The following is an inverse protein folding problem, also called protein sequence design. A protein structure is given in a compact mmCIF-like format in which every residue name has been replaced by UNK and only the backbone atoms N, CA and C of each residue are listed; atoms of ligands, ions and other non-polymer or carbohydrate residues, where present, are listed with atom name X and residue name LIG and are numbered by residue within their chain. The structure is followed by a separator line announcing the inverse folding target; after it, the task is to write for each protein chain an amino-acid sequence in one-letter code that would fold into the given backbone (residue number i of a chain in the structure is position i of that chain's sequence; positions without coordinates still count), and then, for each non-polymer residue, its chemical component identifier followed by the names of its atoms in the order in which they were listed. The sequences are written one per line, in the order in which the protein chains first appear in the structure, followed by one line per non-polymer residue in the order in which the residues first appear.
data_IF_543551874866
#
_entry.id   IF_543551874866
#
_cell.length_a   1.000
_cell.length_b   1.000
_cell.length_c   1.000
_cell.angle_alpha   90.00
_cell.angle_beta   90.00
_cell.angle_gamma   90.00
#
_symmetry.space_group_name_H-M   'P 1'
#
loop_
_entity.id
_entity.type
_entity.pdbx_description
1 polymer ?
#
# COMPACT_ATOMS: atom_id res chain seq x y z
N UNK A 1 32.66 -43.45 53.77
CA UNK A 1 31.88 -43.90 52.61
C UNK A 1 31.72 -41.83 52.10
N UNK A 2 32.04 -41.08 51.41
CA UNK A 2 32.21 -40.28 50.42
C UNK A 2 30.88 -39.73 49.44
N UNK A 3 29.77 -39.36 50.17
CA UNK A 3 28.99 -38.84 48.56
C UNK A 3 28.88 -38.14 47.97
N UNK A 4 29.93 -37.98 46.58
CA UNK A 4 29.84 -37.35 46.00
C UNK A 4 28.76 -36.78 45.19
N UNK A 5 28.78 -35.28 45.31
CA UNK A 5 27.27 -34.51 44.84
C UNK A 5 27.07 -34.47 43.66
N UNK A 6 26.57 -34.72 43.02
CA UNK A 6 26.39 -34.71 41.30
C UNK A 6 26.09 -33.07 40.88
N UNK A 7 27.32 -32.51 40.49
CA UNK A 7 27.11 -31.33 40.03
C UNK A 7 26.59 -30.60 39.01
N UNK A 8 25.38 -31.63 38.26
CA UNK A 8 25.28 -31.77 37.49
C UNK A 8 23.84 -30.56 38.03
N UNK A 9 23.52 -30.27 39.14
CA UNK A 9 22.60 -29.24 39.37
C UNK A 9 22.92 -28.26 39.45
N UNK A 10 23.69 -27.62 38.91
CA UNK A 10 24.25 -26.00 38.60
C UNK A 10 24.12 -25.34 37.28
N UNK A 11 22.84 -25.88 36.98
CA UNK A 11 22.01 -25.77 35.63
C UNK A 11 20.60 -24.94 35.49
N UNK A 12 20.73 -23.93 36.88
CA UNK A 12 19.26 -22.68 37.04
C UNK A 12 19.89 -21.64 36.76
N UNK A 13 19.51 -21.03 36.03
CA UNK A 13 18.92 -19.36 35.55
C UNK A 13 20.12 -18.55 35.30
N UNK A 14 20.67 -18.49 34.50
CA UNK A 14 21.12 -17.28 33.67
C UNK A 14 19.97 -16.63 33.00
N UNK A 15 19.53 -15.95 33.43
CA UNK A 15 18.40 -15.60 33.06
C UNK A 15 18.77 -14.38 32.62
N UNK A 16 17.82 -14.16 31.61
CA UNK A 16 17.68 -13.25 30.36
C UNK A 16 17.61 -11.23 31.17
N UNK A 17 18.50 -11.11 31.63
CA UNK A 17 18.26 -9.11 31.54
C UNK A 17 17.79 -8.36 30.42
N UNK A 18 17.40 -9.07 29.54
CA UNK A 18 16.22 -7.93 28.76
C UNK A 18 14.73 -8.29 29.02
N UNK A 19 14.51 -6.66 28.77
CA UNK A 19 12.94 -6.79 29.34
C UNK A 19 12.07 -6.55 28.17
N UNK A 20 11.26 -7.43 27.75
CA UNK A 20 10.58 -7.72 26.98
C UNK A 20 9.75 -6.53 26.14
N UNK A 21 9.63 -6.10 24.75
CA UNK A 21 9.06 -4.82 24.14
C UNK A 21 7.92 -4.35 24.44
N UNK A 22 7.04 -3.71 24.53
CA UNK A 22 5.56 -3.08 24.80
C UNK A 22 4.93 -3.21 23.48
N UNK A 23 3.67 -3.29 23.67
CA UNK A 23 2.83 -3.39 22.10
C UNK A 23 2.20 -1.92 22.27
N UNK A 24 1.94 -1.26 21.20
CA UNK A 24 1.38 -0.11 20.94
C UNK A 24 0.19 -0.21 19.60
N UNK A 25 -0.90 0.15 19.93
CA UNK A 25 -1.67 0.17 19.05
C UNK A 25 -2.50 1.99 19.02
N UNK A 26 -3.03 2.60 17.77
CA UNK A 26 -4.23 3.34 18.02
C UNK A 26 -5.37 2.63 18.55
N UNK A 27 -6.38 3.48 19.03
CA UNK A 27 -7.52 3.15 19.91
C UNK A 27 -8.70 4.68 19.59
N UNK A 28 -9.53 3.87 19.67
CA UNK A 28 -10.43 4.93 19.26
C UNK A 28 -10.59 6.14 20.61
N UNK A 29 -11.45 7.23 19.70
CA UNK A 29 -11.74 7.89 18.48
C UNK A 29 -10.55 7.53 17.83
N UNK A 30 -10.93 7.16 16.48
CA UNK A 30 -10.03 7.35 15.86
C UNK A 30 -9.72 8.32 14.62
N UNK A 31 -8.18 9.46 14.26
CA UNK A 31 -8.48 10.73 13.63
C UNK A 31 -8.71 10.34 12.01
N UNK A 32 -9.76 11.22 11.79
CA UNK A 32 -10.30 11.92 10.49
C UNK A 32 -9.34 12.62 9.62
N UNK A 33 -8.71 13.80 10.41
CA UNK A 33 -8.24 14.73 9.86
C UNK A 33 -6.57 14.74 10.31
N UNK A 34 -5.92 15.18 9.88
CA UNK A 34 -4.37 15.68 10.43
C UNK A 34 -5.07 16.52 12.30
N UNK A 35 -5.51 17.36 12.20
CA UNK A 35 -5.90 18.16 12.97
C UNK A 35 -6.32 17.65 14.02
N UNK A 36 -7.29 16.16 14.05
CA UNK A 36 -7.59 15.44 14.89
C UNK A 36 -6.72 15.32 16.66
N UNK A 37 -6.92 14.88 17.32
CA UNK A 37 -6.62 13.93 18.51
C UNK A 37 -5.85 12.57 18.26
N UNK A 38 -4.95 11.66 18.14
CA UNK A 38 -4.81 10.86 18.08
C UNK A 38 -4.56 10.53 19.46
N UNK A 39 -4.83 9.10 19.87
CA UNK A 39 -5.25 8.30 20.87
C UNK A 39 -4.04 6.62 20.85
N UNK A 40 -2.84 7.33 21.38
CA UNK A 40 -2.11 6.05 20.93
C UNK A 40 -2.02 5.04 22.59
N UNK A 41 -2.51 4.04 22.47
CA UNK A 41 -2.04 2.72 23.45
C UNK A 41 -0.65 2.15 23.96
N UNK A 42 -0.25 2.12 24.99
CA UNK A 42 0.80 1.20 24.80
C UNK A 42 1.00 0.62 26.18
N UNK A 43 0.93 -1.12 25.89
CA UNK A 43 1.06 -1.82 27.02
C UNK A 43 2.50 -2.76 26.98
N UNK A 44 2.91 -2.68 28.88
CA UNK A 44 3.57 -3.50 28.92
C UNK A 44 3.27 -5.06 28.46
N UNK A 45 4.02 -5.99 28.40
CA UNK A 45 3.86 -7.42 28.79
C UNK A 45 2.95 -7.47 30.90
N UNK A 46 2.97 -8.44 30.54
CA UNK A 46 2.33 -8.76 32.03
C UNK A 46 3.67 -9.38 33.20
N UNK A 47 3.55 -8.89 34.38
CA UNK A 47 4.64 -8.50 35.29
C UNK A 47 5.65 -7.24 35.05
N UNK A 48 4.92 -6.16 34.30
CA UNK A 48 5.45 -4.47 34.70
C UNK A 48 4.47 -3.89 34.98
N UNK A 49 3.14 -3.54 35.94
CA UNK A 49 2.15 -2.45 36.53
C UNK A 49 3.43 -1.21 36.96
N UNK A 50 2.80 -0.13 36.56
CA UNK A 50 2.69 1.10 37.05
C UNK A 50 4.27 1.44 36.81
N UNK A 51 4.70 0.78 34.94
CA UNK A 51 5.38 1.03 34.75
C UNK A 51 5.76 2.73 34.16
N UNK A 52 7.13 3.32 33.54
CA UNK A 52 6.98 4.68 33.11
C UNK A 52 7.29 4.58 31.36
N UNK A 53 6.66 4.96 31.12
CA UNK A 53 6.38 5.04 29.26
C UNK A 53 6.41 6.38 28.42
N UNK A 54 7.35 5.98 27.49
CA UNK A 54 7.68 6.80 26.51
C UNK A 54 7.56 6.71 25.18
N UNK A 55 6.54 7.53 24.77
CA UNK A 55 6.19 7.58 23.19
C UNK A 55 7.11 8.42 22.26
N UNK A 56 7.92 7.92 21.34
CA UNK A 56 8.50 8.34 20.34
C UNK A 56 7.55 8.70 19.13
N UNK A 57 8.45 9.74 17.96
CA UNK A 57 7.59 9.99 16.91
C UNK A 57 9.45 10.39 16.19
N UNK A 58 9.44 9.34 14.65
CA UNK A 58 10.61 9.77 13.95
C UNK A 58 11.94 9.64 15.42
N UNK A 59 11.93 8.95 16.50
CA UNK A 59 13.00 8.83 17.21
C UNK A 59 12.94 10.04 18.22
N UNK A 60 12.39 10.70 17.74
CA UNK A 60 12.14 12.23 19.15
C UNK A 60 10.83 11.64 20.34
N UNK A 61 11.28 11.88 21.46
CA UNK A 61 10.15 11.45 22.78
C UNK A 61 9.37 12.90 22.57
N UNK A 62 7.98 12.27 22.29
CA UNK A 62 6.78 13.10 22.29
C UNK A 62 6.10 13.64 23.54
N UNK A 63 6.12 12.06 24.37
CA UNK A 63 5.34 12.30 25.52
C UNK A 63 5.81 11.37 26.26
N UNK A 64 5.96 11.76 27.95
CA UNK A 64 6.08 10.51 28.59
C UNK A 64 4.59 10.53 29.51
N UNK A 65 4.69 8.97 30.08
CA UNK A 65 3.07 9.29 31.10
C UNK A 65 3.38 7.56 31.98
N UNK A 66 3.35 7.97 33.71
CA UNK A 66 4.21 6.54 34.06
C UNK A 66 2.39 6.02 34.83
N UNK A 67 2.25 4.75 34.41
CA UNK A 67 1.32 4.39 34.93
C UNK A 67 0.65 3.87 35.95
N UNK A 68 -0.49 4.25 36.35
CA UNK A 68 -1.18 3.66 37.63
C UNK A 68 -0.44 2.16 38.51
N UNK A 69 -0.23 2.29 39.82
CA UNK A 69 0.52 1.25 40.06
C UNK A 69 0.08 -0.48 39.73
N UNK A 70 -1.28 -0.33 39.58
CA UNK A 70 -1.91 -1.36 39.00
C UNK A 70 -2.32 -1.96 37.69
N UNK A 71 -1.80 -0.97 36.83
CA UNK A 71 -2.11 -0.84 35.41
C UNK A 71 -0.74 -1.25 34.47
N UNK A 72 -1.01 -1.96 33.65
CA UNK A 72 0.03 -2.61 32.26
C UNK A 72 -0.12 -1.23 30.93
N UNK A 73 -0.88 -0.43 30.86
CA UNK A 73 -1.42 0.18 29.89
C UNK A 73 -1.62 1.58 30.23
N UNK A 74 -0.89 2.84 29.46
CA UNK A 74 -0.79 4.27 29.47
C UNK A 74 -1.65 4.62 28.14
N UNK A 75 -2.30 5.91 28.03
CA UNK A 75 -2.87 6.10 26.63
C UNK A 75 -2.59 7.37 26.68
N UNK A 76 -1.95 7.64 25.29
CA UNK A 76 -1.10 8.89 25.00
C UNK A 76 -2.19 9.66 24.52
N UNK A 77 -1.86 10.81 24.47
CA UNK A 77 -3.11 11.95 23.57
C UNK A 77 -2.07 12.65 22.83
N UNK A 78 -1.87 12.71 21.48
CA UNK A 78 -1.01 13.75 20.45
C UNK A 78 -1.65 13.77 19.86
N UNK A 79 -1.30 15.20 19.47
CA UNK A 79 -1.83 16.20 18.24
C UNK A 79 -1.33 15.56 16.59
N UNK A 80 -1.68 15.49 15.39
CA UNK A 80 -1.71 14.69 14.22
C UNK A 80 -0.77 16.02 13.69
N UNK A 81 -0.43 17.38 14.42
CA UNK A 81 -0.01 18.65 13.94
C UNK A 81 1.12 18.76 13.97
N UNK A 82 2.69 17.82 13.16
CA UNK A 82 3.05 18.14 12.33
C UNK A 82 3.50 17.93 10.67
N UNK A 83 3.48 18.91 10.24
CA UNK A 83 3.49 19.00 8.46
C UNK A 83 4.61 17.67 7.76
N UNK A 84 5.39 18.51 8.63
CA UNK A 84 7.09 17.87 7.64
C UNK A 84 6.92 16.18 6.89
N UNK A 85 6.02 15.81 7.79
CA UNK A 85 6.13 14.43 7.38
C UNK A 85 4.53 13.61 7.00
N UNK A 86 4.61 13.23 5.82
CA UNK A 86 3.27 12.12 5.66
C UNK A 86 3.18 10.86 6.14
N UNK A 87 2.06 10.54 7.14
CA UNK A 87 2.19 9.23 7.93
C UNK A 87 3.15 9.28 9.03
N UNK A 88 2.69 9.60 10.45
CA UNK A 88 3.31 9.54 11.71
C UNK A 88 3.95 8.07 12.29
N UNK A 89 5.19 7.79 12.23
CA UNK A 89 5.74 6.37 13.02
C UNK A 89 6.04 6.86 13.88
N UNK A 90 4.83 6.00 15.10
CA UNK A 90 5.12 6.16 16.16
C UNK A 90 5.84 4.59 17.04
N UNK A 91 6.64 4.84 18.30
CA UNK A 91 7.25 3.38 19.05
C UNK A 91 6.80 4.21 20.26
N UNK A 92 6.62 2.97 21.44
CA UNK A 92 6.56 3.06 22.71
C UNK A 92 8.01 2.03 23.25
N UNK A 93 8.45 2.45 24.28
CA UNK A 93 9.17 2.24 24.92
C UNK A 93 8.47 1.98 27.13
N UNK A 94 9.04 0.90 27.57
CA UNK A 94 8.64 1.34 28.80
C UNK A 94 10.35 1.48 29.98
N UNK A 95 10.21 1.96 31.29
CA UNK A 95 10.93 1.86 32.34
C UNK A 95 10.81 1.25 33.34
N UNK A 96 11.17 0.47 34.21
CA UNK A 96 10.95 0.40 35.60
C UNK A 96 11.81 0.30 36.22
N UNK A 97 11.60 0.78 37.38
CA UNK A 97 12.64 0.95 38.44
C UNK A 97 13.31 -0.75 38.93
N UNK A 98 14.27 -1.00 38.62
CA UNK A 98 15.11 -1.92 39.18
C UNK A 98 15.21 -2.01 40.86
N UNK A 99 15.53 -3.27 41.43
CA UNK A 99 15.91 -3.26 43.14
C UNK A 99 16.92 -2.21 43.51
N UNK A 100 17.98 -2.10 42.46
CA UNK A 100 19.26 -1.08 42.66
C UNK A 100 18.90 0.54 42.65
N UNK A 101 17.47 1.04 42.45
CA UNK A 101 17.03 1.86 41.57
C UNK A 101 17.48 2.58 40.30
N UNK A 102 18.02 2.07 39.95
CA UNK A 102 18.43 1.96 38.15
C UNK A 102 17.15 1.91 37.80
N UNK A 103 16.85 2.89 36.41
CA UNK A 103 15.81 2.51 35.24
C UNK A 103 16.26 1.27 34.66
N UNK A 104 15.31 0.57 34.41
CA UNK A 104 15.84 -0.55 33.06
C UNK A 104 14.92 -0.48 32.31
N UNK A 105 14.80 -0.07 30.70
CA UNK A 105 14.28 -0.22 29.65
C UNK A 105 14.10 -1.15 28.82
N UNK A 106 12.62 -0.78 28.55
CA UNK A 106 12.32 -2.10 27.44
C UNK A 106 12.91 -2.16 26.26
N UNK A 107 13.40 -2.94 25.31
CA UNK A 107 13.11 -2.96 24.11
C UNK A 107 12.22 -1.99 23.65
N UNK A 108 12.38 -1.74 22.18
CA UNK A 108 11.07 -0.67 21.84
C UNK A 108 9.93 -1.19 21.08
N UNK A 109 9.09 -0.93 20.96
CA UNK A 109 7.85 -1.74 20.17
C UNK A 109 8.16 -1.69 18.86
N UNK A 110 7.02 -2.67 18.02
CA UNK A 110 6.86 -2.07 16.41
C UNK A 110 6.59 -0.95 15.85
N UNK A 111 6.73 -0.26 15.15
CA UNK A 111 6.05 0.76 14.70
C UNK A 111 4.57 1.00 14.59
N UNK A 112 4.25 2.00 14.70
CA UNK A 112 2.89 1.92 14.82
C UNK A 112 2.28 3.44 13.47
N UNK A 113 2.37 2.77 12.27
CA UNK A 113 1.66 4.25 11.41
C UNK A 113 0.85 4.49 11.51
N UNK A 114 0.31 5.98 11.91
CA UNK A 114 -1.10 6.46 11.88
C UNK A 114 -1.05 7.24 10.39
N UNK A 115 -2.17 6.97 9.40
CA UNK A 115 -2.35 6.95 8.43
C UNK A 115 -4.03 8.06 8.40
N UNK A 116 -4.72 9.32 7.96
CA UNK A 116 -5.59 9.90 7.63
C UNK A 116 -6.38 9.61 6.33
N UNK A 117 -7.45 9.11 6.89
CA UNK A 117 -8.58 9.52 5.15
C UNK A 117 -8.23 10.71 4.21
N UNK A 118 -7.65 10.04 3.39
CA UNK A 118 -7.06 10.76 1.96
C UNK A 118 -8.58 11.76 1.60
N UNK A 119 -8.38 13.00 0.98
CA UNK A 119 -9.25 13.80 0.31
C UNK A 119 -10.53 12.97 -0.61
N UNK A 120 -11.49 12.28 -0.22
CA UNK A 120 -12.37 11.48 -1.56
C UNK A 120 -12.45 13.13 -2.52
N UNK A 121 -12.87 13.76 -2.18
CA UNK A 121 -13.55 14.50 -2.81
C UNK A 121 -12.72 14.78 -4.53
N UNK A 122 -11.24 14.31 -3.94
CA UNK A 122 -9.97 14.66 -5.30
C UNK A 122 -10.75 14.00 -6.44
N UNK A 123 -11.18 12.41 -6.12
CA UNK A 123 -11.78 11.53 -6.96
C UNK A 123 -13.02 11.81 -7.76
N UNK A 124 -14.01 12.33 -7.00
CA UNK A 124 -15.25 12.88 -7.53
C UNK A 124 -15.04 14.43 -8.09
N UNK A 125 -14.18 15.08 -7.61
CA UNK A 125 -13.84 16.31 -8.79
C UNK A 125 -13.17 15.74 -10.33
N UNK A 126 -12.24 14.45 -10.48
CA UNK A 126 -11.80 13.79 -11.11
C UNK A 126 -12.58 12.82 -12.38
N UNK A 127 -13.71 12.22 -11.71
CA UNK A 127 -14.96 11.93 -12.68
C UNK A 127 -15.86 13.05 -12.85
N UNK A 128 -16.32 13.67 -11.91
CA UNK A 128 -17.11 14.91 -12.74
C UNK A 128 -16.47 15.41 -14.13
N UNK A 129 -15.17 16.59 -13.84
CA UNK A 129 -14.52 16.47 -15.10
C UNK A 129 -14.13 15.58 -16.23
N UNK A 130 -14.00 14.08 -16.14
CA UNK A 130 -14.05 13.44 -17.48
C UNK A 130 -15.15 13.08 -17.78
N UNK A 131 -15.87 12.89 -16.94
CA UNK A 131 -17.29 12.76 -17.35
C UNK A 131 -18.27 14.26 -18.18
N UNK A 132 -17.82 15.32 -18.19
CA UNK A 132 -18.35 16.77 -18.79
C UNK A 132 -17.05 16.61 -19.91
N UNK A 133 -15.94 16.20 -20.06
CA UNK A 133 -14.77 16.62 -21.21
C UNK A 133 -15.71 15.25 -22.23
N UNK A 134 -16.05 14.05 -21.82
CA UNK A 134 -16.46 13.00 -22.58
C UNK A 134 -17.96 13.31 -23.20
N UNK A 135 -19.12 14.27 -22.37
CA UNK A 135 -20.14 14.60 -22.73
C UNK A 135 -19.89 15.87 -23.94
N UNK A 136 -19.09 16.94 -23.83
CA UNK A 136 -18.58 17.91 -24.41
C UNK A 136 -17.78 17.03 -25.64
N UNK A 137 -17.38 16.41 -25.49
CA UNK A 137 -16.65 15.50 -27.00
C UNK A 137 -17.77 14.77 -27.92
N UNK A 138 -18.91 13.85 -26.93
CA UNK A 138 -19.80 13.66 -28.17
C UNK A 138 -20.67 14.27 -28.16
N UNK A 139 -20.83 15.72 -27.85
CA UNK A 139 -21.57 16.76 -28.35
C UNK A 139 -21.14 16.99 -29.76
N UNK A 140 -19.80 17.47 -29.37
CA UNK A 140 -18.85 18.36 -30.88
C UNK A 140 -19.42 17.25 -31.82
N UNK A 141 -18.83 16.05 -31.62
CA UNK A 141 -19.04 14.60 -33.04
C UNK A 141 -20.28 14.55 -33.39
N UNK A 142 -21.78 14.70 -32.29
CA UNK A 142 -22.79 14.49 -32.79
C UNK A 142 -23.57 15.48 -33.70
N UNK A 143 -22.92 17.02 -33.02
CA UNK A 143 -22.82 18.60 -34.42
C UNK A 143 -22.13 18.10 -35.39
N UNK A 144 -21.08 17.71 -35.58
CA UNK A 144 -20.35 17.38 -36.61
C UNK A 144 -21.13 16.34 -37.94
N UNK A 145 -21.22 15.50 -37.28
CA UNK A 145 -22.18 14.24 -38.28
C UNK A 145 -23.30 14.96 -38.50
N UNK A 146 -24.39 15.62 -37.89
CA UNK A 146 -25.72 15.97 -38.13
C UNK A 146 -25.50 17.31 -38.94
N UNK A 147 -24.12 17.82 -38.88
CA UNK A 147 -23.96 19.22 -39.92
C UNK A 147 -23.26 18.57 -41.69
N UNK A 148 -22.60 17.61 -41.53
CA UNK A 148 -22.26 16.47 -42.24
C UNK A 148 -23.64 16.42 -43.56
N UNK A 149 -24.28 15.43 -42.95
CA UNK A 149 -25.68 15.12 -43.40
C UNK A 149 -26.68 16.08 -43.96
N UNK A 150 -26.49 17.14 -42.83
CA UNK A 150 -27.15 17.91 -43.56
C UNK A 150 -26.79 19.13 -44.83
N UNK A 151 -25.55 19.17 -45.19
CA UNK A 151 -24.67 19.24 -46.07
C UNK A 151 -25.12 18.54 -47.47
N UNK A 152 -24.54 17.28 -47.37
CA UNK A 152 -25.19 16.27 -48.32
C UNK A 152 -26.37 16.42 -48.55
N UNK A 153 -27.60 16.51 -47.89
CA UNK A 153 -28.71 16.62 -47.98
C UNK A 153 -29.10 17.79 -49.05
N UNK A 154 -27.98 18.96 -49.99
CA UNK A 154 -28.17 19.60 -51.01
C UNK A 154 -28.37 19.10 -52.33
N UNK A 155 -27.73 17.55 -52.05
CA UNK A 155 -27.75 17.30 -53.58
C UNK A 155 -28.14 16.05 -53.79
N UNK A 156 -29.66 15.89 -53.95
CA UNK A 156 -30.54 14.47 -54.01
C UNK A 156 -32.00 14.98 -53.34
N UNK A 157 -32.65 15.65 -54.74
CA UNK A 157 -34.05 15.86 -54.81
C UNK A 157 -34.22 15.11 -56.01
N UNK A 158 -34.98 14.50 -56.22
CA UNK A 158 -35.98 13.84 -57.78
C UNK A 158 -35.74 12.62 -58.05
N UNK A 159 -35.86 11.78 -57.88
CA UNK A 159 -36.54 10.05 -58.27
C UNK A 159 -37.15 9.43 -57.19
N UNK A 160 -38.64 9.48 -57.52
CA UNK A 160 -39.20 8.41 -57.25
C UNK A 160 -39.16 7.36 -58.10
N UNK A 161 -38.91 6.16 -57.94
CA UNK A 161 -38.97 4.89 -58.90
C UNK A 161 -39.87 3.70 -57.62
N UNK A 162 -40.54 2.93 -57.99
CA UNK A 162 -41.54 2.32 -57.33
C UNK A 162 -40.49 0.88 -56.65
N UNK A 163 -40.20 -0.09 -55.84
CA UNK A 163 -40.06 -1.34 -55.71
C UNK A 163 -41.23 -2.24 -56.59
N UNK A 164 -41.06 -2.86 -57.61
CA UNK A 164 -41.65 -3.70 -58.15
C UNK A 164 -40.53 -5.06 -57.05
N UNK A 165 -41.87 -5.32 -56.87
CA UNK A 165 -41.76 -7.48 -56.48
C UNK A 165 -41.89 -7.74 -57.21
N UNK A 166 -41.06 -9.07 -57.73
CA UNK A 166 -41.03 -10.12 -58.50
C UNK A 166 -40.07 -11.09 -57.73
N UNK A 167 -40.69 -12.05 -57.32
CA UNK A 167 -40.53 -13.30 -56.80
C UNK A 167 -40.32 -14.27 -58.10
N UNK A 168 -38.92 -14.67 -58.25
CA UNK A 168 -38.72 -16.24 -59.02
C UNK A 168 -37.51 -16.75 -58.53
N UNK A 169 -37.20 -18.03 -58.13
CA UNK A 169 -36.32 -18.94 -57.44
C UNK A 169 -35.33 -19.52 -58.57
N UNK A 170 -34.15 -20.27 -58.09
CA UNK A 170 -33.61 -21.42 -58.06
C UNK A 170 -32.35 -20.89 -57.60
N UNK A 171 -31.84 -22.52 -56.99
CA UNK A 171 -30.55 -22.59 -56.65
C UNK A 171 -29.19 -23.25 -57.64
N UNK A 172 -27.90 -22.61 -57.12
CA UNK A 172 -27.32 -22.38 -58.30
C UNK A 172 -26.51 -23.90 -58.49
N UNK A 173 -25.53 -24.07 -59.86
CA UNK A 173 -24.96 -25.16 -60.09
C UNK A 173 -22.99 -24.91 -60.08
N UNK A 174 -22.89 -25.77 -58.60
CA UNK A 174 -21.33 -26.44 -58.23
C UNK A 174 -20.64 -27.03 -59.52
N UNK A 175 -19.81 -26.36 -60.02
CA UNK A 175 -18.82 -27.32 -60.70
C UNK A 175 -17.56 -27.07 -60.10
N UNK A 176 -16.58 -28.25 -60.35
CA UNK A 176 -15.32 -28.68 -59.77
C UNK A 176 -14.68 -28.80 -61.30
N UNK A 177 -13.54 -28.97 -61.57
CA UNK A 177 -12.34 -29.66 -62.28
C UNK A 177 -10.78 -29.35 -61.69
N UNK A 178 -10.23 -29.83 -61.30
CA UNK A 178 -8.51 -29.79 -61.16
C UNK A 178 -7.90 -28.62 -61.63
N UNK A 179 -6.17 -29.14 -60.78
CA UNK A 179 -5.10 -28.53 -60.92
C UNK A 179 -4.44 -29.80 -61.72
N UNK A 180 -2.62 -29.56 -62.45
CA UNK A 180 -1.55 -29.88 -61.48
C UNK A 180 -0.73 -28.90 -61.45
N UNK A 181 0.43 -28.15 -60.56
CA UNK A 181 1.65 -28.92 -60.44
C UNK A 181 2.21 -28.02 -61.48
N UNK A 182 3.73 -27.56 -61.31
CA UNK A 182 4.28 -27.68 -59.85
C UNK A 182 4.51 -26.33 -59.36
N UNK A 183 5.40 -25.52 -58.26
CA UNK A 183 6.82 -25.81 -57.65
C UNK A 183 6.82 -25.65 -56.70
N UNK A 184 8.44 -25.86 -55.68
CA UNK A 184 8.98 -24.49 -55.29
C UNK A 184 8.85 -23.60 -54.06
N UNK A 185 8.42 -23.89 -52.49
CA UNK A 185 8.76 -23.21 -51.88
C UNK A 185 10.35 -23.83 -51.32
N UNK A 186 10.79 -23.23 -49.54
CA UNK A 186 10.70 -22.73 -49.23
C UNK A 186 12.54 -21.89 -48.43
N UNK A 187 12.50 -20.55 -48.04
CA UNK A 187 13.67 -20.27 -47.12
C UNK A 187 13.35 -18.90 -46.15
N UNK A 188 13.64 -19.36 -44.76
CA UNK A 188 14.51 -20.10 -43.86
C UNK A 188 15.69 -18.88 -43.47
N UNK A 189 15.90 -18.51 -42.45
CA UNK A 189 15.76 -19.04 -40.64
C UNK A 189 16.57 -17.61 -40.43
N UNK A 190 16.28 -17.19 -38.65
CA UNK A 190 17.69 -16.90 -38.00
C UNK A 190 17.92 -17.86 -36.79
N UNK A 191 18.40 -17.59 -35.93
CA UNK A 191 18.58 -16.35 -35.32
C UNK A 191 20.04 -16.45 -34.15
N UNK A 192 20.73 -15.48 -33.56
CA UNK A 192 21.34 -15.45 -32.53
C UNK A 192 22.26 -14.13 -31.37
N UNK A 193 21.61 -14.41 -30.48
CA UNK A 193 22.54 -14.07 -28.91
C UNK A 193 23.72 -12.57 -29.25
N UNK A 194 22.57 -11.96 -27.76
CA UNK A 194 24.27 -11.46 -27.02
C UNK A 194 23.78 -10.61 -25.80
N UNK A 195 23.46 -10.96 -24.43
CA UNK A 195 23.50 -10.58 -23.71
C UNK A 195 25.42 -10.18 -22.97
N UNK A 196 24.86 -8.93 -22.03
CA UNK A 196 26.36 -9.39 -20.91
C UNK A 196 26.20 -8.45 -19.77
N UNK A 197 26.07 -9.15 -18.96
CA UNK A 197 25.87 -8.74 -17.46
C UNK A 197 26.96 -8.19 -17.22
N UNK A 198 27.53 -7.41 -16.23
CA UNK A 198 28.68 -6.59 -15.13
C UNK A 198 28.05 -6.28 -13.56
N UNK A 199 28.65 -6.60 -13.19
CA UNK A 199 28.93 -6.55 -11.72
C UNK A 199 29.74 -5.77 -10.80
N UNK A 200 29.52 -5.19 -9.71
CA UNK A 200 30.01 -4.47 -8.54
C UNK A 200 29.27 -3.94 -7.53
N UNK A 201 29.48 -4.78 -6.67
CA UNK A 201 29.47 -4.87 -4.78
C UNK A 201 30.20 -2.87 -4.82
N UNK A 202 29.54 -1.98 -3.86
CA UNK A 202 30.72 -1.84 -2.23
C UNK A 202 29.27 -2.24 -1.51
N UNK A 203 29.72 -2.31 -0.31
CA UNK A 203 28.90 -1.76 1.43
C UNK A 203 30.11 -1.31 2.06
N UNK A 204 29.32 -0.81 3.26
CA UNK A 204 28.77 0.37 3.31
C UNK A 204 29.45 1.57 4.18
N UNK A 205 28.95 2.98 4.27
CA UNK A 205 29.17 3.36 5.23
C UNK A 205 28.84 3.27 6.68
N UNK A 206 29.50 3.69 8.00
CA UNK A 206 28.93 2.96 9.12
C UNK A 206 27.63 4.29 9.56
N UNK A 207 26.77 3.23 10.00
CA UNK A 207 25.43 3.75 10.37
C UNK A 207 25.50 4.37 12.02
N UNK A 208 25.83 5.28 12.08
CA UNK A 208 25.56 5.97 14.25
C UNK A 208 24.34 5.34 14.36
N UNK A 209 24.34 4.50 15.66
CA UNK A 209 23.30 3.45 15.89
C UNK A 209 22.23 4.36 16.72
N UNK A 210 21.46 5.21 15.84
CA UNK A 210 20.04 5.63 16.32
C UNK A 210 19.54 4.68 16.03
N UNK A 211 18.87 4.46 17.44
CA UNK A 211 17.34 3.16 16.96
C UNK A 211 16.16 3.86 16.85
N UNK A 212 16.39 4.23 15.59
CA UNK A 212 15.28 4.30 14.85
C UNK A 212 13.93 3.98 14.79
N UNK A 213 12.65 3.50 14.71
CA UNK A 213 11.72 3.07 14.27
C UNK A 213 11.84 2.65 12.64
N UNK A 214 11.63 1.05 12.87
CA UNK A 214 12.23 0.24 11.50
C UNK A 214 11.21 -0.35 11.35
#
# INVERSE_FOLDING_TARGET
SGGEMPWTVLLFAAGSLAIPAPSILLVPPHPSSQEDPIHIACVAPVGFPGANFTLYRGGQVVQFLQASADQLRVTFNVTGGDREAPGATFCCQYGVLAEHRQERLSDLSKPLQVSFPGPTWILALSLSLAGVLLLAGLVTVAVVVRKGNSRQRKYSSGAILKPQITLFSVFPPWTKTMNPEEDATPGSSGPRKRPTSTSSSPEPPEFSTFRSCQ
#
